data_IF_951399415393
#
_entry.id   IF_951399415393
#
_cell.length_a   1.000
_cell.length_b   1.000
_cell.length_c   1.000
_cell.angle_alpha   90.00
_cell.angle_beta   90.00
_cell.angle_gamma   90.00
#
_symmetry.space_group_name_H-M   'P 1'
#
loop_
_entity.id
_entity.type
_entity.pdbx_description
1 polymer ?
#
# COMPACT_ATOMS: atom_id res chain seq x y z
N UNK A 1 -45.93 53.08 -30.26
CA UNK A 1 -44.71 52.56 -29.97
C UNK A 1 -45.12 51.73 -28.39
N UNK A 2 -44.50 50.51 -29.13
CA UNK A 2 -45.05 49.25 -27.23
C UNK A 2 -43.10 49.22 -26.85
N UNK A 3 -43.89 49.78 -25.90
CA UNK A 3 -42.65 49.25 -24.44
C UNK A 3 -41.87 47.73 -24.71
N UNK A 4 -40.15 47.68 -24.64
CA UNK A 4 -39.87 46.46 -24.00
C UNK A 4 -39.37 46.57 -22.95
N UNK A 5 -40.36 45.66 -22.14
CA UNK A 5 -39.22 45.08 -21.18
C UNK A 5 -39.17 43.93 -20.82
N UNK A 6 -37.70 43.94 -21.11
CA UNK A 6 -37.10 42.29 -21.05
C UNK A 6 -37.30 41.89 -19.10
N UNK A 7 -37.35 40.25 -19.34
CA UNK A 7 -37.82 39.75 -18.01
C UNK A 7 -36.40 40.05 -17.13
N UNK A 8 -35.96 40.13 -15.71
CA UNK A 8 -34.17 39.72 -15.07
C UNK A 8 -34.33 38.42 -15.04
N UNK A 9 -32.96 38.17 -15.79
CA UNK A 9 -32.21 36.95 -14.83
C UNK A 9 -32.59 36.25 -14.02
N UNK A 10 -33.29 35.06 -13.70
CA UNK A 10 -33.42 34.42 -12.08
C UNK A 10 -31.92 33.91 -12.04
N UNK A 11 -31.04 34.45 -11.18
CA UNK A 11 -29.74 34.21 -10.22
C UNK A 11 -30.56 32.68 -9.48
N UNK A 12 -30.27 31.60 -10.14
CA UNK A 12 -30.74 30.19 -8.75
C UNK A 12 -30.18 30.15 -8.16
N UNK A 13 -29.69 30.65 -6.83
CA UNK A 13 -28.74 30.11 -5.81
C UNK A 13 -28.97 28.70 -5.86
N UNK A 14 -28.32 27.79 -5.98
CA UNK A 14 -28.40 26.31 -5.35
C UNK A 14 -27.81 26.44 -3.92
N UNK A 15 -28.57 26.14 -3.41
CA UNK A 15 -27.90 26.43 -1.93
C UNK A 15 -27.56 24.86 -1.78
N UNK A 16 -25.82 24.38 -1.68
CA UNK A 16 -25.00 23.67 -1.98
C UNK A 16 -25.15 22.91 -0.57
N UNK A 17 -26.11 21.94 0.02
CA UNK A 17 -26.25 21.46 1.02
C UNK A 17 -24.72 20.91 1.34
N UNK A 18 -23.85 21.48 2.55
CA UNK A 18 -22.56 21.00 2.83
C UNK A 18 -22.57 19.28 3.30
N UNK A 19 -22.09 18.57 2.43
CA UNK A 19 -21.98 16.97 2.83
C UNK A 19 -20.09 17.33 3.25
N UNK A 20 -20.13 17.24 4.33
CA UNK A 20 -19.12 16.66 5.10
C UNK A 20 -19.22 15.51 5.66
N UNK A 21 -18.08 14.71 4.41
CA UNK A 21 -17.82 13.36 4.82
C UNK A 21 -17.69 13.22 6.34
N UNK A 22 -18.32 12.82 7.65
CA UNK A 22 -18.19 12.05 8.70
C UNK A 22 -17.47 11.39 8.21
N UNK A 23 -16.07 11.06 8.77
CA UNK A 23 -15.18 9.81 8.52
C UNK A 23 -14.50 9.99 10.23
N UNK A 24 -15.34 9.75 10.93
CA UNK A 24 -15.08 9.13 12.15
C UNK A 24 -14.67 7.58 12.33
N UNK A 25 -13.68 7.07 11.69
CA UNK A 25 -13.13 5.87 11.80
C UNK A 25 -11.83 5.71 12.25
N UNK A 26 -11.74 5.42 13.35
CA UNK A 26 -10.47 5.13 14.04
C UNK A 26 -9.73 3.78 13.28
N UNK A 27 -8.60 4.44 12.01
CA UNK A 27 -8.27 4.18 11.04
C UNK A 27 -6.92 3.41 12.06
N UNK A 28 -6.66 2.24 12.17
CA UNK A 28 -5.08 1.82 12.50
C UNK A 28 -4.24 2.37 12.40
N UNK A 29 -3.44 3.13 12.84
CA UNK A 29 -2.44 4.06 12.41
C UNK A 29 -1.25 3.41 12.12
N UNK A 30 -0.94 2.23 11.25
CA UNK A 30 0.06 1.95 10.59
C UNK A 30 -0.45 1.11 9.34
N UNK A 31 -0.94 1.85 8.37
CA UNK A 31 -1.03 1.32 6.85
C UNK A 31 0.56 1.12 6.29
N UNK A 32 1.08 0.15 6.33
CA UNK A 32 2.18 0.16 5.70
C UNK A 32 2.54 0.10 4.29
N UNK A 33 2.23 1.47 3.68
CA UNK A 33 2.06 1.55 1.70
C UNK A 33 2.88 1.47 1.07
N UNK A 34 4.51 1.42 1.83
CA UNK A 34 5.44 1.80 1.26
C UNK A 34 5.88 0.25 0.76
N UNK A 35 5.85 -0.44 -1.03
CA UNK A 35 6.65 -1.38 -1.23
C UNK A 35 7.93 -0.91 -2.24
N UNK A 36 8.07 -2.05 -2.37
CA UNK A 36 9.40 -2.38 -3.29
C UNK A 36 9.66 -3.11 -4.47
N UNK A 37 10.35 -2.92 -5.26
CA UNK A 37 10.88 -3.77 -6.44
C UNK A 37 12.25 -4.14 -6.25
N UNK A 38 12.93 -4.61 -7.00
CA UNK A 38 14.61 -4.85 -7.48
C UNK A 38 14.83 -4.74 -8.29
N UNK A 39 15.59 -3.83 -8.76
CA UNK A 39 16.02 -3.46 -10.71
C UNK A 39 17.31 -4.67 -10.55
N UNK A 40 17.69 -4.70 -12.11
CA UNK A 40 18.97 -5.27 -12.53
C UNK A 40 20.11 -5.33 -11.87
N UNK A 41 20.51 -4.11 -11.33
CA UNK A 41 21.31 -4.03 -10.41
C UNK A 41 21.35 -4.16 -8.68
N UNK A 42 19.95 -4.98 -8.63
CA UNK A 42 20.46 -5.67 -7.27
C UNK A 42 19.80 -4.58 -6.37
N UNK A 43 19.37 -3.62 -6.39
CA UNK A 43 19.17 -2.60 -5.79
C UNK A 43 17.61 -2.34 -5.64
N UNK A 44 16.80 -1.80 -4.27
CA UNK A 44 15.85 -1.50 -4.16
C UNK A 44 14.94 0.01 -4.49
N UNK A 45 14.44 -0.28 -5.34
CA UNK A 45 13.59 0.55 -5.87
C UNK A 45 12.02 0.30 -5.41
N UNK A 46 11.69 1.73 -4.31
CA UNK A 46 10.63 2.00 -3.39
C UNK A 46 9.24 2.64 -4.49
N UNK A 47 8.48 2.59 -4.20
CA UNK A 47 7.29 3.10 -4.67
C UNK A 47 6.13 2.46 -3.75
N UNK A 48 4.80 3.68 -4.00
CA UNK A 48 3.60 3.06 -3.78
C UNK A 48 2.79 2.17 -4.56
N UNK A 49 3.01 1.74 -6.17
CA UNK A 49 2.21 1.15 -6.84
C UNK A 49 2.12 -0.15 -6.35
N UNK A 50 1.30 -0.97 -6.07
CA UNK A 50 1.10 -2.44 -6.20
C UNK A 50 2.04 -3.16 -7.31
N UNK A 51 2.45 -2.58 -8.58
CA UNK A 51 3.03 -3.25 -9.55
C UNK A 51 4.33 -2.64 -9.88
N UNK A 52 5.59 -3.22 -10.23
CA UNK A 52 6.27 -2.58 -10.89
C UNK A 52 6.53 -2.23 -12.35
N UNK A 53 7.45 -1.74 -12.88
CA UNK A 53 7.21 -1.26 -14.54
C UNK A 53 7.84 -2.46 -15.41
N UNK A 54 7.90 -3.49 -14.90
CA UNK A 54 7.88 -5.12 -15.65
C UNK A 54 6.64 -5.57 -15.46
N UNK A 55 5.68 -5.13 -14.76
CA UNK A 55 4.30 -5.87 -14.62
C UNK A 55 4.43 -6.71 -13.29
N UNK A 56 5.65 -7.36 -12.20
CA UNK A 56 5.45 -7.90 -11.43
C UNK A 56 4.99 -7.46 -10.35
N UNK A 57 4.39 -8.05 -9.37
CA UNK A 57 4.01 -7.66 -8.25
C UNK A 57 5.28 -6.98 -6.96
N UNK A 58 4.75 -5.63 -6.30
CA UNK A 58 5.70 -4.73 -5.51
C UNK A 58 5.47 -5.42 -4.27
N UNK A 59 6.30 -5.52 -3.48
CA UNK A 59 6.76 -6.16 -2.51
C UNK A 59 6.57 -5.72 -0.90
N UNK A 60 5.96 -5.72 0.11
CA UNK A 60 6.15 -4.87 1.26
C UNK A 60 7.58 -4.64 1.93
N UNK A 61 7.91 -3.45 1.95
CA UNK A 61 8.95 -2.51 2.36
C UNK A 61 9.71 -3.21 3.59
N UNK A 62 9.01 -3.97 4.74
CA UNK A 62 8.97 -3.44 5.67
C UNK A 62 8.44 -4.83 5.99
N UNK A 63 9.83 -5.50 7.22
CA UNK A 63 9.41 -6.90 7.46
C UNK A 63 8.43 -6.94 8.46
N UNK A 64 7.98 -9.03 8.26
CA UNK A 64 6.88 -9.55 9.25
C UNK A 64 7.33 -9.21 10.30
N UNK A 65 6.31 -8.60 10.98
CA UNK A 65 6.12 -8.57 12.87
C UNK A 65 7.01 -9.57 13.58
N UNK A 66 7.78 -9.34 14.43
CA UNK A 66 8.06 -10.11 15.08
C UNK A 66 7.09 -10.49 16.59
N UNK A 67 7.00 -11.93 16.66
CA UNK A 67 6.12 -12.05 17.89
C UNK A 67 6.74 -13.09 19.01
N UNK A 68 6.82 -12.87 20.22
CA UNK A 68 7.50 -13.99 20.96
C UNK A 68 6.43 -15.46 21.10
N UNK A 69 5.80 -15.22 21.10
CA UNK A 69 4.47 -15.97 21.13
C UNK A 69 3.97 -16.53 19.42
N UNK A 70 5.08 -16.80 18.62
CA UNK A 70 4.83 -17.32 17.37
C UNK A 70 4.45 -18.50 17.28
N UNK A 71 2.92 -18.40 17.21
CA UNK A 71 2.44 -20.67 17.10
C UNK A 71 3.15 -21.07 16.24
N UNK A 72 3.26 -20.78 14.66
CA UNK A 72 4.15 -21.12 13.79
C UNK A 72 5.84 -21.15 13.86
N UNK A 73 6.30 -20.98 14.61
CA UNK A 73 7.31 -21.11 14.62
C UNK A 73 8.57 -22.43 14.34
N UNK A 74 8.22 -23.33 14.55
CA UNK A 74 8.58 -24.53 14.46
C UNK A 74 8.01 -24.38 12.79
N UNK A 75 7.06 -24.56 12.16
CA UNK A 75 6.76 -25.12 10.77
C UNK A 75 7.65 -24.07 10.08
N UNK A 76 7.90 -22.72 10.22
CA UNK A 76 8.76 -21.90 9.51
C UNK A 76 10.33 -22.53 9.93
N UNK A 77 10.80 -22.79 10.68
CA UNK A 77 11.94 -23.59 10.91
C UNK A 77 12.45 -24.89 10.09
N UNK A 78 11.36 -25.14 10.23
CA UNK A 78 11.09 -26.80 8.84
C UNK A 78 11.37 -26.84 7.91
N UNK A 79 9.96 -25.80 7.61
CA UNK A 79 10.33 -25.35 5.91
C UNK A 79 11.72 -24.57 5.40
N UNK A 80 12.70 -24.33 6.31
CA UNK A 80 13.83 -23.44 5.80
C UNK A 80 14.83 -24.56 5.54
N UNK A 81 14.91 -25.20 6.97
CA UNK A 81 15.96 -26.53 6.93
C UNK A 81 15.73 -27.56 5.44
N UNK A 82 14.36 -27.94 5.19
CA UNK A 82 13.99 -28.19 4.02
C UNK A 82 14.27 -27.54 2.76
N UNK A 83 14.71 -26.61 2.76
CA UNK A 83 14.81 -26.06 1.66
C UNK A 83 16.68 -25.48 1.84
N UNK A 84 16.94 -26.17 2.87
CA UNK A 84 18.67 -25.34 2.93
C UNK A 84 19.17 -24.52 3.01
N UNK A 85 17.84 -23.45 3.19
CA UNK A 85 17.91 -21.88 3.68
C UNK A 85 18.13 -21.42 4.62
N UNK A 86 18.78 -22.20 5.74
CA UNK A 86 18.73 -21.70 6.95
C UNK A 86 20.16 -20.91 6.89
N UNK A 87 20.80 -19.74 7.62
CA UNK A 87 21.51 -18.46 7.86
C UNK A 87 22.87 -19.36 7.69
N UNK A 88 23.22 -20.16 8.33
CA UNK A 88 24.38 -21.03 8.27
C UNK A 88 24.58 -22.04 7.38
N UNK A 89 23.57 -22.48 7.00
CA UNK A 89 23.90 -23.69 5.53
C UNK A 89 23.92 -22.68 4.18
N UNK A 90 23.49 -21.81 4.24
CA UNK A 90 23.70 -20.87 3.08
C UNK A 90 24.98 -20.19 2.75
N UNK A 91 25.60 -19.64 4.32
CA UNK A 91 27.30 -19.67 4.14
C UNK A 91 27.73 -20.60 3.95
N UNK A 92 27.79 -21.93 4.13
CA UNK A 92 28.41 -23.32 3.84
C UNK A 92 28.40 -23.35 2.55
N UNK A 93 26.79 -23.68 1.76
CA UNK A 93 27.25 -23.58 0.51
C UNK A 93 28.07 -22.45 -0.66
N UNK A 94 27.84 -21.46 -0.37
CA UNK A 94 28.63 -20.41 -1.34
C UNK A 94 30.32 -20.42 -1.01
N UNK A 95 30.83 -21.52 -0.73
CA UNK A 95 31.97 -21.96 -0.47
C UNK A 95 32.19 -22.88 -1.74
#
# INVERSE_FOLDING_TARGET
>A
MQAGQSPPAKISIQFISSQHPSTDQKKPLFKMHLMYYVNDEGKRIYTLKKRAPNGKATVSSHPARFSPDDKYSRQRFTLKKRFHILPHEVAARSL
#
